data_IF_273883537603
#
_entry.id   IF_273883537603
#
_cell.length_a   1.000
_cell.length_b   1.000
_cell.length_c   1.000
_cell.angle_alpha   90.00
_cell.angle_beta   90.00
_cell.angle_gamma   90.00
#
_symmetry.space_group_name_H-M   'P 1'
#
loop_
_entity.id
_entity.type
_entity.pdbx_description
1 polymer ?
#
# COMPACT_ATOMS: atom_id res chain seq x y z
N UNK A 1 -32.93 -4.35 19.66
CA UNK A 1 -32.83 -2.88 19.79
C UNK A 1 -31.63 -2.57 18.94
N UNK A 2 -32.22 -2.24 17.76
CA UNK A 2 -31.84 -1.71 16.52
C UNK A 2 -30.96 -0.86 16.31
N UNK A 3 -29.25 -0.38 16.07
CA UNK A 3 -28.65 1.15 16.00
C UNK A 3 -28.19 0.58 14.30
N UNK A 4 -29.05 1.37 13.79
CA UNK A 4 -29.21 1.66 12.16
C UNK A 4 -28.28 3.17 12.31
N UNK A 5 -26.82 3.40 12.17
CA UNK A 5 -26.26 4.52 11.73
C UNK A 5 -25.70 4.44 10.85
N UNK A 6 -26.29 3.88 9.25
CA UNK A 6 -25.69 4.47 8.55
C UNK A 6 -25.22 6.40 8.58
N UNK A 7 -23.90 6.52 8.72
CA UNK A 7 -23.46 8.02 7.86
C UNK A 7 -23.62 8.27 6.54
N UNK A 8 -24.80 8.66 6.01
CA UNK A 8 -25.11 9.58 4.60
C UNK A 8 -23.91 10.39 4.44
N UNK A 9 -22.74 10.22 3.67
CA UNK A 9 -22.65 11.10 3.14
C UNK A 9 -22.96 11.02 1.53
N UNK A 10 -24.01 12.24 1.40
CA UNK A 10 -24.72 12.48 -0.21
C UNK A 10 -23.60 13.30 -0.77
N UNK A 11 -22.88 12.45 -1.85
CA UNK A 11 -22.58 13.21 -2.63
C UNK A 11 -23.02 12.10 -3.86
N UNK A 12 -23.34 13.20 -4.81
CA UNK A 12 -24.73 13.07 -5.74
C UNK A 12 -24.96 12.07 -6.90
N UNK A 13 -23.80 10.66 -6.89
CA UNK A 13 -23.50 10.03 -7.51
C UNK A 13 -23.94 8.13 -6.76
N UNK A 14 -24.38 7.72 -6.67
CA UNK A 14 -25.03 6.50 -6.30
C UNK A 14 -25.63 6.13 -5.15
N UNK A 15 -25.89 5.88 -4.41
CA UNK A 15 -25.45 4.94 -3.01
C UNK A 15 -24.55 3.89 -3.61
N UNK A 16 -23.00 4.35 -3.09
CA UNK A 16 -22.06 3.16 -2.56
C UNK A 16 -22.53 2.44 -1.21
N UNK A 17 -23.12 1.06 -1.97
CA UNK A 17 -22.81 0.29 -0.64
C UNK A 17 -21.27 -0.20 -0.24
N UNK A 18 -20.83 0.80 0.41
CA UNK A 18 -19.31 0.74 0.60
C UNK A 18 -19.95 -0.84 1.34
N UNK A 19 -19.30 -1.99 0.21
CA UNK A 19 -19.73 -3.50 0.38
C UNK A 19 -19.09 -3.70 2.09
N UNK A 20 -19.51 -4.81 2.58
CA UNK A 20 -19.37 -5.03 4.35
C UNK A 20 -17.67 -5.30 4.36
N UNK A 21 -17.25 -5.69 3.29
CA UNK A 21 -15.77 -6.49 2.87
C UNK A 21 -14.81 -5.30 2.71
N UNK A 22 -15.13 -4.61 2.03
CA UNK A 22 -14.21 -3.00 1.72
C UNK A 22 -13.84 -2.45 3.23
N UNK A 23 -15.36 -2.25 4.16
CA UNK A 23 -15.09 -1.65 5.31
C UNK A 23 -14.40 -2.78 6.56
N UNK A 24 -14.71 -4.05 6.01
CA UNK A 24 -13.39 -5.30 7.09
C UNK A 24 -12.25 -4.91 6.53
N UNK A 25 -11.95 -4.87 5.01
CA UNK A 25 -10.31 -4.42 4.87
C UNK A 25 -9.83 -3.36 5.51
N UNK A 26 -10.69 -2.20 5.34
CA UNK A 26 -10.21 -0.69 6.21
C UNK A 26 -9.78 -1.15 7.69
N UNK A 27 -10.74 -2.13 8.57
CA UNK A 27 -10.69 -2.65 9.70
C UNK A 27 -9.38 -2.60 10.26
N UNK A 28 -9.07 -4.29 9.41
CA UNK A 28 -7.82 -4.81 9.23
C UNK A 28 -6.89 -3.59 8.72
N UNK A 29 -6.51 -3.20 7.66
CA UNK A 29 -5.65 -2.47 7.49
C UNK A 29 -5.22 -1.07 8.47
N UNK A 30 -5.93 -1.01 9.13
CA UNK A 30 -5.90 0.25 10.09
C UNK A 30 -5.36 0.13 11.73
N UNK A 31 -6.25 -1.34 11.71
CA UNK A 31 -5.88 -2.08 13.07
C UNK A 31 -4.22 -2.96 13.23
N UNK A 32 -3.68 -2.78 12.06
CA UNK A 32 -2.93 -3.78 11.61
C UNK A 32 -1.37 -3.00 12.78
N UNK A 33 -1.58 -2.99 13.63
CA UNK A 33 -0.01 -2.39 14.20
C UNK A 33 0.44 -3.58 14.93
N UNK A 34 1.62 -3.40 14.91
CA UNK A 34 2.55 -4.67 14.98
C UNK A 34 4.05 -4.24 15.06
N UNK A 35 4.77 -4.78 16.21
CA UNK A 35 6.29 -4.32 15.68
C UNK A 35 6.70 -5.11 14.49
N UNK A 36 8.15 -4.21 13.98
CA UNK A 36 8.69 -4.51 13.04
C UNK A 36 8.86 -5.89 12.72
N UNK A 37 8.08 -5.93 11.40
CA UNK A 37 7.95 -7.86 10.99
C UNK A 37 8.42 -7.88 9.57
N UNK A 38 10.19 -7.83 9.92
CA UNK A 38 10.40 -7.95 7.94
C UNK A 38 10.67 -9.29 7.25
N UNK A 39 9.55 -10.40 7.63
CA UNK A 39 9.62 -11.66 7.41
C UNK A 39 8.32 -12.07 6.88
N UNK A 40 8.20 -12.32 6.10
CA UNK A 40 6.35 -12.62 4.93
C UNK A 40 6.74 -12.07 3.54
N UNK A 41 5.75 -12.53 2.47
CA UNK A 41 5.98 -12.09 1.32
C UNK A 41 4.56 -11.49 0.53
N UNK A 42 3.26 -11.45 1.52
CA UNK A 42 2.19 -11.26 1.35
C UNK A 42 1.98 -9.21 1.63
N UNK A 43 0.81 -9.02 0.60
CA UNK A 43 0.74 -7.60 1.03
C UNK A 43 0.63 -7.30 2.74
N UNK A 44 -0.06 -7.81 3.38
CA UNK A 44 -0.51 -8.05 5.04
C UNK A 44 1.13 -7.94 5.91
N UNK A 45 2.19 -8.95 5.08
CA UNK A 45 3.62 -8.44 5.67
C UNK A 45 3.96 -7.24 5.12
N UNK A 46 3.75 -6.74 4.13
CA UNK A 46 4.24 -5.20 4.00
C UNK A 46 3.86 -4.54 4.57
N UNK A 47 2.50 -4.51 4.68
CA UNK A 47 2.04 -3.81 5.75
C UNK A 47 2.62 -3.67 6.93
N UNK A 48 3.19 -4.61 7.79
CA UNK A 48 3.70 -5.11 8.81
C UNK A 48 4.58 -4.51 9.18
N UNK A 49 5.57 -4.49 7.76
CA UNK A 49 6.70 -4.09 8.14
C UNK A 49 7.32 -2.88 7.52
N UNK A 50 6.00 -1.91 6.97
CA UNK A 50 6.17 -0.49 6.81
C UNK A 50 5.28 0.21 7.89
N UNK A 51 4.84 -0.52 9.07
CA UNK A 51 3.80 0.46 9.99
C UNK A 51 4.37 1.15 10.87
N UNK A 52 5.61 0.81 10.61
CA UNK A 52 6.51 1.24 12.32
C UNK A 52 7.20 3.02 12.00
N UNK A 53 6.84 2.99 10.14
CA UNK A 53 7.63 4.72 9.92
C UNK A 53 6.91 5.52 10.33
N UNK A 54 8.04 6.52 10.90
CA UNK A 54 7.01 8.26 10.95
C UNK A 54 6.52 9.29 9.95
N UNK A 55 6.18 9.73 9.88
CA UNK A 55 5.70 10.89 9.04
C UNK A 55 7.54 11.94 8.72
N UNK A 56 7.77 12.26 7.72
CA UNK A 56 8.80 12.66 7.62
C UNK A 56 9.86 11.61 7.02
N UNK A 57 9.15 10.32 7.09
CA UNK A 57 10.16 8.88 6.41
C UNK A 57 9.75 8.38 5.02
N UNK A 58 10.43 7.92 4.15
CA UNK A 58 9.58 7.30 3.42
C UNK A 58 8.83 6.26 3.03
N UNK A 59 8.79 5.63 4.15
CA UNK A 59 8.26 4.49 4.67
C UNK A 59 7.16 4.70 5.15
N UNK A 60 6.64 6.17 5.56
CA UNK A 60 5.48 6.34 6.35
C UNK A 60 4.21 6.64 4.61
N UNK A 61 4.44 7.16 4.15
CA UNK A 61 3.57 7.13 2.81
C UNK A 61 3.34 6.06 1.69
N UNK A 62 4.40 5.21 2.12
CA UNK A 62 4.65 3.85 1.27
C UNK A 62 3.36 2.88 1.71
N UNK A 63 3.56 2.63 3.54
CA UNK A 63 2.58 2.14 4.19
C UNK A 63 1.46 2.35 3.66
N UNK A 64 1.35 3.87 3.62
CA UNK A 64 -0.03 4.45 3.21
C UNK A 64 -0.69 4.14 1.94
N UNK A 65 0.10 4.23 0.90
CA UNK A 65 -0.17 3.35 -0.64
C UNK A 65 -0.54 1.69 -0.19
N UNK A 66 0.34 1.11 0.63
CA UNK A 66 0.30 -0.59 0.88
C UNK A 66 -1.03 -0.80 1.37
N UNK A 67 -1.73 0.10 2.38
CA UNK A 67 -3.05 0.37 2.60
C UNK A 67 -4.34 0.05 2.13
N UNK A 68 -3.85 1.09 1.23
CA UNK A 68 -4.80 1.81 0.17
C UNK A 68 -5.20 0.32 -0.79
N UNK A 69 -4.60 -0.17 -1.45
CA UNK A 69 -3.91 -1.22 -1.96
C UNK A 69 -5.02 -2.69 -1.73
N UNK A 70 -4.67 -2.88 -0.61
CA UNK A 70 -5.11 -3.86 0.68
C UNK A 70 -6.59 -3.61 0.95
N UNK A 71 -7.02 -2.33 0.67
CA UNK A 71 -8.46 -1.95 1.28
C UNK A 71 -9.08 -2.21 -0.06
N UNK A 72 -8.61 -1.76 -0.70
CA UNK A 72 -9.46 -2.02 -2.81
C UNK A 72 -9.44 -3.59 -2.79
N UNK A 73 -8.49 -4.39 -2.54
CA UNK A 73 -7.77 -5.46 -3.44
C UNK A 73 -7.65 -6.81 -2.40
N UNK A 74 -7.54 -6.55 -1.02
CA UNK A 74 -6.61 -7.55 -0.14
C UNK A 74 -5.61 -8.38 -0.60
N UNK A 75 -5.73 -9.48 -1.02
CA UNK A 75 -4.87 -10.09 -1.76
C UNK A 75 -4.53 -10.41 -2.93
N UNK A 76 -5.55 -9.76 -3.53
CA UNK A 76 -5.92 -10.22 -4.90
C UNK A 76 -4.53 -9.82 -5.72
N UNK A 77 -4.13 -10.06 -6.95
CA UNK A 77 -3.09 -9.81 -7.75
C UNK A 77 -1.76 -9.40 -7.39
N UNK A 78 -1.88 -10.04 -5.88
CA UNK A 78 -0.84 -9.78 -5.01
C UNK A 78 0.42 -10.77 -6.15
N UNK A 79 1.37 -10.33 -6.05
CA UNK A 79 2.71 -11.44 -6.45
C UNK A 79 3.92 -11.21 -5.31
N UNK A 80 3.26 -11.99 -4.14
CA UNK A 80 4.40 -11.75 -3.49
C UNK A 80 5.59 -10.76 -2.96
N UNK A 81 4.51 -9.33 -3.01
CA UNK A 81 4.90 -7.84 -2.72
C UNK A 81 6.00 -7.30 -1.18
N UNK A 82 5.43 -8.99 -0.55
CA UNK A 82 6.18 -8.66 0.76
C UNK A 82 7.76 -9.00 0.35
N UNK A 83 7.58 -9.66 -0.47
CA UNK A 83 9.58 -9.92 -0.92
C UNK A 83 9.91 -8.81 -1.08
N UNK A 84 9.27 -7.40 -1.04
CA UNK A 84 10.52 -6.52 -1.71
C UNK A 84 10.68 -5.70 -0.17
N UNK A 85 9.16 -5.25 0.43
CA UNK A 85 8.87 -4.45 1.34
C UNK A 85 9.76 -4.87 2.88
N UNK A 86 9.65 -6.72 3.27
CA UNK A 86 10.30 -7.11 4.09
C UNK A 86 11.79 -6.87 3.83
N UNK A 87 12.67 -6.67 2.79
CA UNK A 87 14.03 -7.03 2.33
C UNK A 87 14.48 -5.78 3.19
N UNK A 88 15.83 -6.17 3.97
CA UNK A 88 16.40 -5.31 4.61
C UNK A 88 16.64 -4.26 3.31
N UNK A 89 17.38 -4.57 2.47
CA UNK A 89 17.94 -3.10 1.68
C UNK A 89 16.62 -1.96 1.39
N UNK A 90 15.46 -2.33 1.27
CA UNK A 90 14.45 -1.70 1.27
C UNK A 90 13.75 -1.39 3.04
N UNK A 91 14.12 -1.62 3.45
CA UNK A 91 13.60 -1.08 5.13
C UNK A 91 14.86 -0.38 5.52
N UNK A 92 15.90 -0.15 5.24
CA UNK A 92 16.85 0.67 4.88
C UNK A 92 16.95 1.89 4.45
N UNK A 93 16.10 1.80 2.79
CA UNK A 93 15.33 3.12 2.16
C UNK A 93 14.08 3.84 2.67
N UNK A 94 13.62 2.72 2.94
CA UNK A 94 12.48 3.53 4.07
C UNK A 94 12.34 3.90 5.16
N UNK A 95 13.52 3.93 5.55
CA UNK A 95 13.99 4.64 6.92
C UNK A 95 14.69 6.24 6.47
N UNK A 96 15.04 6.20 5.36
CA UNK A 96 15.21 7.39 4.95
C UNK A 96 14.34 9.03 5.18
N UNK A 97 14.68 9.96 5.34
CA UNK A 97 14.20 10.86 4.71
C UNK A 97 13.39 11.43 4.01
N UNK A 98 12.10 11.98 4.19
CA UNK A 98 11.29 11.71 3.03
C UNK A 98 11.27 12.86 1.95
N UNK A 99 12.21 12.65 1.22
CA UNK A 99 12.51 13.55 -0.15
C UNK A 99 12.49 12.88 -1.42
N UNK A 100 11.86 13.51 -2.64
CA UNK A 100 11.42 12.79 -3.85
C UNK A 100 13.08 11.86 -4.39
N UNK A 101 14.07 12.20 -4.15
CA UNK A 101 15.14 11.45 -4.37
C UNK A 101 15.18 10.06 -3.49
N UNK A 102 15.04 10.00 -2.18
CA UNK A 102 14.68 8.33 -1.58
C UNK A 102 13.56 8.08 -1.91
N UNK A 103 12.76 8.60 -2.09
CA UNK A 103 11.36 8.17 -2.56
C UNK A 103 11.80 7.63 -4.00
N UNK A 104 12.02 8.24 -4.79
CA UNK A 104 12.63 7.57 -6.56
C UNK A 104 13.35 6.22 -6.23
N UNK A 105 14.16 6.36 -4.85
CA UNK A 105 14.91 5.03 -5.05
C UNK A 105 14.04 3.52 -4.49
N UNK A 106 12.93 3.62 -3.95
CA UNK A 106 12.26 3.05 -3.27
C UNK A 106 11.32 2.16 -4.53
N UNK A 107 10.61 3.07 -4.90
CA UNK A 107 9.86 3.28 -6.24
C UNK A 107 10.51 2.58 -7.31
N UNK A 108 12.05 2.88 -7.68
CA UNK A 108 12.60 2.14 -9.17
C UNK A 108 12.84 0.59 -8.54
N UNK A 109 12.94 0.98 -7.77
CA UNK A 109 12.91 -1.00 -6.83
C UNK A 109 12.13 -1.73 -7.11
N UNK A 110 10.76 -1.35 -6.42
CA UNK A 110 9.30 -1.87 -6.76
C UNK A 110 9.01 -2.02 -8.31
N UNK A 111 9.38 -1.33 -9.19
CA UNK A 111 9.13 -1.27 -10.48
C UNK A 111 9.70 -2.34 -11.16
N UNK A 112 11.40 -2.05 -11.02
CA UNK A 112 11.72 -3.46 -11.34
C UNK A 112 11.34 -5.07 -10.75
N UNK A 113 10.45 -4.83 -9.38
CA UNK A 113 9.86 -6.20 -9.40
C UNK A 113 9.03 -6.26 -10.09
N UNK A 114 8.10 -5.46 -10.29
CA UNK A 114 6.93 -5.28 -11.13
C UNK A 114 6.96 -5.89 -12.29
N UNK A 115 7.93 -5.47 -13.03
CA UNK A 115 8.54 -6.17 -14.64
C UNK A 115 9.06 -7.21 -14.46
N UNK A 116 9.92 -7.37 -13.61
CA UNK A 116 10.09 -8.96 -13.34
C UNK A 116 8.95 -10.08 -13.03
N UNK A 117 7.85 -9.85 -12.79
CA UNK A 117 6.65 -10.41 -12.25
C UNK A 117 5.93 -10.34 -13.89
N UNK A 118 5.88 -9.09 -14.47
CA UNK A 118 4.64 -9.45 -15.54
C UNK A 118 5.84 -10.07 -16.69
N UNK A 119 7.36 -10.41 -16.76
CA UNK A 119 7.83 -10.99 -17.61
C UNK A 119 8.08 -12.37 -17.05
N UNK A 120 7.72 -13.11 -16.18
CA UNK A 120 7.95 -14.52 -15.92
C UNK A 120 6.88 -14.92 -15.21
N UNK A 121 6.04 -14.11 -14.62
CA UNK A 121 5.34 -14.81 -13.73
C UNK A 121 3.60 -15.69 -14.71
N UNK A 122 3.69 -17.35 -14.51
CA UNK A 122 2.42 -18.19 -15.35
C UNK A 122 1.13 -18.08 -14.22
N UNK A 123 1.18 -17.11 -12.99
CA UNK A 123 -0.28 -17.09 -12.43
C UNK A 123 -1.03 -16.02 -13.22
N UNK A 124 -2.22 -16.06 -13.84
CA UNK A 124 -3.17 -14.64 -14.21
C UNK A 124 -3.69 -13.75 -13.07
N UNK A 125 -3.75 -14.12 -11.79
CA UNK A 125 -3.97 -12.93 -11.08
C UNK A 125 -2.58 -11.98 -10.90
N UNK A 126 -1.16 -12.65 -10.70
CA UNK A 126 -0.40 -11.76 -10.52
C UNK A 126 0.10 -10.97 -12.00
N UNK A 127 -0.34 -11.87 -13.07
CA UNK A 127 -0.14 -10.76 -14.29
C UNK A 127 -1.12 -9.64 -14.20
N UNK A 128 -2.28 -9.93 -14.06
CA UNK A 128 -3.56 -8.82 -13.70
C UNK A 128 -2.87 -7.75 -12.51
N UNK A 129 -2.40 -7.72 -11.65
CA UNK A 129 -1.67 -6.88 -10.84
C UNK A 129 -0.42 -6.59 -10.95
N UNK A 130 0.71 -7.42 -12.01
CA UNK A 130 1.88 -6.51 -12.49
C UNK A 130 1.35 -5.79 -13.63
N UNK A 131 0.33 -5.94 -14.34
CA UNK A 131 -0.14 -5.22 -15.47
C UNK A 131 -0.49 -3.58 -15.40
N UNK A 132 -1.46 -3.82 -14.26
CA UNK A 132 -1.51 -2.36 -13.46
C UNK A 132 -0.41 -1.58 -12.71
N UNK A 133 0.10 -2.65 -12.10
CA UNK A 133 1.32 -2.00 -11.10
C UNK A 133 2.47 -1.73 -12.45
N UNK A 134 2.79 -2.09 -13.76
CA UNK A 134 3.64 -1.33 -14.38
C UNK A 134 3.15 -0.47 -15.35
N UNK A 135 1.94 -0.09 -15.15
CA UNK A 135 1.26 1.76 -16.10
C UNK A 135 2.04 2.49 -15.03
N UNK A 136 2.36 2.61 -14.15
CA UNK A 136 2.58 3.37 -12.80
C UNK A 136 4.39 2.90 -13.08
N UNK A 137 5.14 4.15 -13.84
CA UNK A 137 6.71 4.27 -13.82
C UNK A 137 7.31 4.79 -12.07
N UNK A 138 8.31 5.25 -12.43
CA UNK A 138 8.87 5.26 -10.72
C UNK A 138 8.29 6.30 -10.47
N UNK A 139 8.72 8.12 -11.12
CA UNK A 139 8.34 9.40 -10.76
C UNK A 139 6.83 9.34 -10.27
N UNK A 140 5.80 8.59 -11.07
CA UNK A 140 4.41 8.47 -11.13
C UNK A 140 4.16 7.85 -9.34
N UNK A 141 5.04 7.00 -9.14
CA UNK A 141 5.16 6.13 -7.81
C UNK A 141 5.44 7.40 -6.92
N UNK A 142 6.46 8.06 -7.24
CA UNK A 142 6.99 8.92 -6.17
C UNK A 142 6.06 10.16 -5.61
N UNK A 143 5.04 10.44 -6.91
CA UNK A 143 4.11 11.76 -6.64
C UNK A 143 3.12 10.89 -5.59
N UNK A 144 2.53 9.81 -5.44
CA UNK A 144 1.39 8.88 -5.47
C UNK A 144 1.87 8.79 -3.92
N UNK A 145 3.29 8.44 -3.52
CA UNK A 145 3.78 8.41 -2.28
C UNK A 145 4.14 9.57 -1.11
N UNK A 146 4.22 10.38 -2.18
CA UNK A 146 4.48 11.98 -1.30
C UNK A 146 2.60 12.25 -0.89
N UNK A 147 1.71 11.82 -1.96
CA UNK A 147 0.52 12.73 -1.66
C UNK A 147 -0.29 11.78 -0.48
N UNK A 148 0.39 10.17 -0.40
CA UNK A 148 -0.44 9.63 0.87
C UNK A 148 0.03 10.13 1.99
N UNK A 149 1.56 10.19 1.86
CA UNK A 149 2.06 10.71 3.20
C UNK A 149 1.41 11.91 3.64
N UNK A 150 1.27 13.12 2.83
CA UNK A 150 0.88 14.31 3.26
C UNK A 150 -0.94 13.94 3.72
N UNK A 151 -1.91 13.36 3.00
CA UNK A 151 -2.86 12.74 3.05
C UNK A 151 -3.19 11.71 5.19
N UNK A 152 -1.90 10.83 4.81
CA UNK A 152 -2.31 10.19 5.94
C UNK A 152 -1.49 11.48 7.46
N UNK A 153 -0.79 12.16 6.84
CA UNK A 153 -0.15 13.20 8.16
C UNK A 153 -1.42 13.88 8.36
N UNK A 154 -2.41 14.72 7.82
CA UNK A 154 -3.57 14.87 7.73
C UNK A 154 -4.63 14.59 8.87
N UNK A 155 -4.85 13.06 8.40
CA UNK A 155 -5.39 11.97 9.08
C UNK A 155 -4.84 11.70 10.73
N UNK A 156 -4.40 11.79 10.73
CA UNK A 156 -3.45 11.19 12.63
C UNK A 156 -2.66 12.75 13.38
N UNK A 157 -2.76 13.51 12.57
CA UNK A 157 -2.32 15.16 13.44
C UNK A 157 -3.79 15.90 13.75
#
# INVERSE_FOLDING_TARGET
>A
MTLRNFTRLATGMGLVTVAPKVFENYQVAIKTQGPYHPKGTSRIDSILATNHYKAGQVGFGVNGCIKMIYIGLRGFGEAEIGKVFCHKKVQDMLSNPSTWPDHLAVAKTEVNYWREIAANSDSWEEQVGSGIATCFNAESRVFIQETMEKFRKALIS
#
